data_IF_958935392577
#
_entry.id   IF_958935392577
#
_cell.length_a   1.000
_cell.length_b   1.000
_cell.length_c   1.000
_cell.angle_alpha   90.00
_cell.angle_beta   90.00
_cell.angle_gamma   90.00
#
_symmetry.space_group_name_H-M   'P 1'
#
loop_
_entity.id
_entity.type
_entity.pdbx_description
1 polymer ?
#
# COMPACT_ATOMS: atom_id res chain seq x y z
N UNK A 1 19.69 -50.88 74.95
CA UNK A 1 21.11 -51.11 74.05
C UNK A 1 20.23 -50.85 72.35
N UNK A 2 21.46 -50.13 71.56
CA UNK A 2 21.33 -49.69 70.39
C UNK A 2 20.18 -49.50 70.00
N UNK A 3 19.64 -48.62 68.70
CA UNK A 3 20.75 -47.97 67.58
C UNK A 3 19.67 -48.30 66.62
N UNK A 4 19.23 -47.37 65.70
CA UNK A 4 18.66 -47.55 64.36
C UNK A 4 18.66 -46.31 63.87
N UNK A 5 19.49 -45.70 62.51
CA UNK A 5 19.04 -44.38 62.65
C UNK A 5 18.85 -44.82 61.17
N UNK A 6 18.05 -43.90 60.52
CA UNK A 6 17.37 -44.27 59.17
C UNK A 6 16.93 -42.78 58.55
N UNK A 7 18.24 -42.78 57.59
CA UNK A 7 18.25 -41.29 56.88
C UNK A 7 17.21 -40.87 55.79
N UNK A 8 16.45 -40.11 56.08
CA UNK A 8 15.42 -40.00 54.85
C UNK A 8 15.61 -39.47 54.23
N UNK A 9 16.58 -39.48 52.86
CA UNK A 9 16.25 -39.34 51.38
C UNK A 9 15.30 -38.27 51.10
N UNK A 10 15.59 -36.91 51.11
CA UNK A 10 14.50 -35.81 50.29
C UNK A 10 14.49 -36.22 49.27
N UNK A 11 13.99 -36.67 48.20
CA UNK A 11 13.91 -36.63 46.69
C UNK A 11 13.41 -35.31 46.35
N UNK A 12 13.96 -33.94 46.39
CA UNK A 12 13.50 -32.72 46.13
C UNK A 12 12.49 -32.69 44.52
N UNK A 13 11.37 -32.78 44.36
CA UNK A 13 11.19 -32.31 42.77
C UNK A 13 11.12 -30.79 42.63
N UNK A 14 12.21 -30.70 41.71
CA UNK A 14 12.30 -29.79 41.50
C UNK A 14 11.19 -29.25 40.67
N UNK A 15 10.36 -28.35 41.13
CA UNK A 15 9.33 -28.13 40.23
C UNK A 15 10.11 -27.54 39.53
N UNK A 16 9.65 -27.38 37.83
CA UNK A 16 10.22 -26.98 36.56
C UNK A 16 9.95 -25.53 36.36
N UNK A 17 9.49 -24.48 37.41
CA UNK A 17 9.20 -23.12 37.68
C UNK A 17 10.16 -22.42 35.96
N UNK A 18 8.86 -22.01 35.34
CA UNK A 18 9.30 -21.45 34.43
C UNK A 18 10.03 -20.26 34.80
N UNK A 19 11.38 -20.08 33.96
CA UNK A 19 12.22 -18.72 34.69
C UNK A 19 11.96 -17.86 34.13
N UNK A 20 11.73 -16.81 34.94
CA UNK A 20 11.16 -15.52 34.49
C UNK A 20 12.48 -14.94 33.56
N UNK A 21 12.35 -14.03 32.79
CA UNK A 21 13.76 -12.88 32.04
C UNK A 21 12.95 -11.90 31.71
N UNK A 22 13.85 -10.56 32.13
CA UNK A 22 13.55 -9.61 31.75
C UNK A 22 14.66 -9.35 30.89
N UNK A 23 14.10 -8.77 29.36
CA UNK A 23 14.73 -8.08 28.65
C UNK A 23 14.43 -6.65 28.07
N UNK A 24 15.97 -6.24 28.47
CA UNK A 24 15.73 -4.64 27.97
C UNK A 24 15.80 -4.02 26.77
N UNK A 25 15.36 -3.95 25.52
CA UNK A 25 15.52 -3.31 24.76
C UNK A 25 15.19 -1.96 24.55
N UNK A 26 16.66 -0.88 23.88
CA UNK A 26 16.58 0.23 24.53
C UNK A 26 16.01 1.13 25.20
N UNK A 27 16.29 0.28 26.62
CA UNK A 27 15.45 1.37 27.36
C UNK A 27 14.10 0.75 27.73
N UNK A 28 13.61 0.06 27.13
CA UNK A 28 12.14 -0.38 27.17
C UNK A 28 12.44 -2.39 27.96
N UNK A 29 11.70 -1.96 29.16
CA UNK A 29 11.98 -3.71 29.91
C UNK A 29 10.40 -4.36 29.66
N UNK A 30 10.92 -5.83 28.94
CA UNK A 30 10.15 -6.76 28.91
C UNK A 30 10.41 -7.72 29.78
N UNK A 31 9.04 -8.18 30.33
CA UNK A 31 9.45 -9.37 30.76
C UNK A 31 8.32 -10.83 30.60
N UNK A 32 8.82 -11.94 30.55
CA UNK A 32 8.70 -12.82 29.64
C UNK A 32 9.17 -14.14 30.02
N UNK A 33 9.36 -15.63 29.70
CA UNK A 33 9.79 -16.78 30.15
C UNK A 33 10.96 -17.34 29.12
N UNK A 34 11.93 -18.04 29.75
CA UNK A 34 13.27 -18.68 29.03
C UNK A 34 12.24 -19.21 27.78
N UNK A 35 11.42 -20.37 28.41
CA UNK A 35 10.27 -20.99 26.92
C UNK A 35 9.56 -20.09 26.19
N UNK A 36 9.28 -18.86 26.50
CA UNK A 36 8.26 -17.92 25.24
C UNK A 36 9.66 -18.09 24.13
N UNK A 37 10.63 -17.61 24.63
CA UNK A 37 12.09 -17.12 23.81
C UNK A 37 12.62 -18.31 22.98
N UNK A 38 12.45 -19.62 23.75
CA UNK A 38 13.19 -20.65 23.42
C UNK A 38 12.67 -21.53 22.24
N UNK A 39 11.19 -21.63 22.39
CA UNK A 39 10.56 -23.40 21.70
C UNK A 39 9.95 -22.72 20.49
N UNK A 40 9.47 -21.39 20.09
CA UNK A 40 8.93 -21.42 18.77
C UNK A 40 9.87 -21.28 17.78
N UNK A 41 10.76 -20.55 18.04
CA UNK A 41 11.68 -20.12 17.05
C UNK A 41 13.56 -20.63 17.73
N UNK A 42 13.47 -22.12 17.76
CA UNK A 42 14.74 -22.64 18.58
C UNK A 42 15.88 -21.98 17.52
N UNK A 43 15.91 -21.83 16.61
CA UNK A 43 16.99 -21.27 15.87
C UNK A 43 17.13 -19.64 15.85
N UNK A 44 16.49 -19.06 16.53
CA UNK A 44 16.28 -17.65 16.72
C UNK A 44 17.90 -17.01 17.95
N UNK A 45 18.13 -15.54 17.52
CA UNK A 45 19.03 -15.17 18.61
C UNK A 45 18.32 -15.57 19.46
N UNK A 46 17.01 -14.79 20.06
CA UNK A 46 17.00 -14.86 21.65
C UNK A 46 17.18 -16.42 22.09
N UNK A 47 16.66 -17.66 20.72
CA UNK A 47 16.56 -18.88 22.05
C UNK A 47 17.87 -19.22 21.88
N UNK A 48 18.93 -18.49 20.96
CA UNK A 48 20.67 -19.11 21.08
C UNK A 48 21.08 -18.30 22.45
N UNK A 49 20.38 -16.81 22.94
CA UNK A 49 20.66 -16.19 24.11
C UNK A 49 20.31 -17.14 25.25
N UNK A 50 19.32 -17.64 25.29
CA UNK A 50 18.54 -18.03 26.60
C UNK A 50 18.85 -19.51 26.40
N UNK A 51 19.19 -20.45 25.96
CA UNK A 51 20.03 -21.48 25.56
C UNK A 51 20.10 -21.53 27.04
N UNK A 52 20.96 -21.27 27.81
CA UNK A 52 22.36 -21.19 28.34
C UNK A 52 23.30 -21.94 27.94
N UNK A 53 23.98 -21.82 26.61
CA UNK A 53 25.05 -21.89 26.13
C UNK A 53 25.73 -21.12 25.70
N UNK A 54 25.59 -19.55 26.21
CA UNK A 54 26.10 -18.65 26.27
C UNK A 54 25.98 -17.87 27.23
N UNK A 55 27.04 -16.89 27.93
CA UNK A 55 26.65 -16.34 29.08
C UNK A 55 26.10 -14.78 28.69
N UNK A 56 25.30 -14.76 29.76
CA UNK A 56 24.63 -13.86 29.26
C UNK A 56 24.82 -12.23 29.78
N UNK A 57 24.76 -11.31 29.24
CA UNK A 57 25.47 -10.21 29.93
C UNK A 57 24.05 -9.38 30.49
N UNK A 58 24.12 -9.21 31.39
CA UNK A 58 22.93 -8.51 32.02
C UNK A 58 23.91 -6.88 32.36
N UNK A 59 22.26 -6.11 32.27
CA UNK A 59 23.03 -4.67 32.43
C UNK A 59 23.69 -4.51 33.35
N UNK A 60 24.46 -3.64 33.40
CA UNK A 60 25.53 -3.15 34.55
C UNK A 60 24.50 -2.16 35.59
N UNK A 61 23.13 -1.57 35.42
CA UNK A 61 22.54 -0.72 36.19
C UNK A 61 21.10 -1.32 36.67
N UNK A 62 20.90 -2.49 35.30
CA UNK A 62 20.31 -3.63 36.36
C UNK A 62 20.54 -5.14 36.02
N UNK A 63 20.83 -5.74 37.18
CA UNK A 63 21.84 -7.16 37.13
C UNK A 63 20.48 -8.15 37.07
N UNK A 64 19.57 -7.51 36.41
CA UNK A 64 18.22 -8.42 36.36
C UNK A 64 17.82 -8.85 34.97
N UNK A 65 18.19 -7.88 34.02
CA UNK A 65 18.26 -7.66 32.70
C UNK A 65 18.87 -7.92 31.64
N UNK A 66 18.35 -8.67 30.75
CA UNK A 66 19.34 -8.48 29.49
C UNK A 66 19.42 -7.27 28.18
N UNK A 67 20.64 -6.46 28.67
CA UNK A 67 20.21 -5.34 27.46
C UNK A 67 20.55 -5.87 26.09
N UNK A 68 19.59 -4.82 25.40
CA UNK A 68 19.55 -5.15 23.93
C UNK A 68 19.22 -3.96 22.77
N UNK A 69 20.45 -3.28 21.91
CA UNK A 69 20.73 -2.11 21.87
C UNK A 69 20.22 -1.99 20.29
N UNK A 70 18.38 -2.17 20.49
CA UNK A 70 17.78 -1.80 19.33
C UNK A 70 16.60 -0.95 19.87
N UNK A 71 15.75 -0.59 19.07
CA UNK A 71 14.34 0.02 19.22
C UNK A 71 13.20 -0.70 19.85
N UNK A 72 13.15 -0.79 21.17
CA UNK A 72 12.21 -1.04 21.85
C UNK A 72 10.44 -0.75 21.18
N UNK A 73 10.32 -0.19 20.62
CA UNK A 73 8.53 0.06 20.30
C UNK A 73 8.25 -1.15 19.33
N UNK A 74 8.96 -1.90 18.73
CA UNK A 74 8.33 -2.80 17.94
C UNK A 74 8.73 -4.16 18.67
N UNK A 75 9.04 -4.47 19.82
CA UNK A 75 9.48 -5.85 20.54
C UNK A 75 8.59 -6.03 21.04
N UNK A 76 7.60 -5.52 21.53
CA UNK A 76 6.13 -6.39 21.59
C UNK A 76 5.29 -7.23 20.78
N UNK A 77 5.53 -6.42 19.73
CA UNK A 77 4.84 -7.51 18.12
C UNK A 77 6.10 -8.49 18.53
N UNK A 78 7.21 -8.87 18.23
CA UNK A 78 8.41 -10.05 18.31
C UNK A 78 7.77 -10.75 19.27
N UNK A 79 7.56 -10.67 20.36
CA UNK A 79 7.21 -11.11 21.77
C UNK A 79 5.80 -12.06 21.90
N UNK A 80 5.17 -11.07 21.06
CA UNK A 80 3.64 -11.41 20.95
C UNK A 80 3.77 -12.55 19.91
N UNK A 81 4.17 -12.31 19.13
CA UNK A 81 4.52 -13.54 17.89
C UNK A 81 5.19 -14.70 18.25
N UNK A 82 6.29 -14.64 19.42
CA UNK A 82 6.92 -15.73 20.14
C UNK A 82 6.02 -16.28 21.44
N UNK A 83 4.98 -16.11 22.06
CA UNK A 83 4.22 -16.13 22.60
C UNK A 83 2.99 -17.07 21.99
N UNK A 84 2.39 -16.58 20.76
CA UNK A 84 0.82 -17.49 20.51
C UNK A 84 1.08 -17.23 19.06
N UNK A 85 1.72 -16.72 18.49
CA UNK A 85 1.98 -16.88 16.72
C UNK A 85 1.49 -15.61 16.17
N UNK A 86 0.83 -14.57 17.18
CA UNK A 86 -0.04 -13.36 16.46
C UNK A 86 0.87 -12.57 15.76
N UNK A 87 0.46 -12.50 14.26
CA UNK A 87 1.00 -11.32 13.80
C UNK A 87 0.26 -10.21 13.50
N UNK A 88 0.65 -8.62 13.62
CA UNK A 88 -0.16 -7.95 13.85
C UNK A 88 -0.89 -7.36 12.87
N UNK A 89 -2.33 -6.71 13.06
CA UNK A 89 -3.10 -6.22 11.63
C UNK A 89 -2.40 -5.50 10.60
N UNK A 90 -2.38 -5.95 9.26
CA UNK A 90 -1.73 -5.14 8.74
C UNK A 90 -1.54 -3.71 8.23
N UNK A 91 -0.60 -3.47 8.33
CA UNK A 91 -0.07 -1.73 8.10
C UNK A 91 1.54 -1.99 7.48
N UNK A 92 1.35 -1.41 6.21
CA UNK A 92 2.64 -1.69 5.41
C UNK A 92 4.36 -1.07 5.66
N UNK A 93 3.79 0.14 6.70
CA UNK A 93 4.94 0.80 7.18
C UNK A 93 5.63 -0.39 8.68
N UNK A 94 4.58 -0.23 9.78
CA UNK A 94 4.82 -1.54 10.53
C UNK A 94 5.24 -2.89 10.07
N UNK A 95 4.75 -3.15 9.13
CA UNK A 95 5.40 -4.75 8.57
C UNK A 95 7.04 -4.23 7.75
N UNK A 96 7.28 -3.38 7.11
CA UNK A 96 8.59 -3.37 6.74
C UNK A 96 9.31 -3.23 8.26
N UNK A 97 9.22 -2.36 9.31
CA UNK A 97 10.00 -2.59 10.67
C UNK A 97 9.80 -3.84 11.34
N UNK A 98 9.03 -4.69 11.38
CA UNK A 98 9.01 -6.09 11.99
C UNK A 98 9.89 -6.92 10.88
N UNK A 99 9.90 -6.61 9.96
CA UNK A 99 10.64 -7.48 9.26
C UNK A 99 12.07 -7.00 9.37
N UNK A 100 12.35 -6.15 9.36
CA UNK A 100 14.22 -5.58 9.95
C UNK A 100 14.42 -6.08 11.43
N UNK A 101 13.80 -6.13 12.53
CA UNK A 101 13.23 -6.96 13.63
C UNK A 101 13.64 -8.45 13.56
N UNK A 102 12.27 -8.84 12.78
CA UNK A 102 12.46 -10.16 12.11
C UNK A 102 13.85 -11.25 11.96
N UNK A 103 14.77 -10.21 10.78
CA UNK A 103 16.17 -10.36 10.64
C UNK A 103 16.81 -9.97 11.98
N UNK A 104 16.99 -9.38 12.52
CA UNK A 104 18.07 -9.01 13.45
C UNK A 104 18.04 -10.00 14.28
N UNK A 105 16.54 -10.79 15.00
CA UNK A 105 16.83 -11.66 16.12
C UNK A 105 16.59 -13.47 15.30
N UNK A 106 16.72 -13.35 14.22
CA UNK A 106 17.06 -14.55 12.97
C UNK A 106 15.31 -15.20 13.28
N UNK A 107 14.21 -14.53 13.51
CA UNK A 107 13.26 -15.38 13.40
C UNK A 107 12.60 -15.50 11.86
N UNK A 108 13.55 -16.52 11.37
CA UNK A 108 12.86 -17.39 9.98
C UNK A 108 11.50 -17.19 9.38
N UNK A 109 10.60 -17.88 10.68
CA UNK A 109 8.96 -18.48 10.16
C UNK A 109 8.55 -17.05 10.87
N UNK A 110 8.60 -16.32 11.24
CA UNK A 110 8.26 -15.10 11.51
C UNK A 110 8.01 -14.20 10.49
N UNK A 111 9.45 -13.76 10.27
CA UNK A 111 9.55 -13.43 8.58
C UNK A 111 9.42 -13.53 7.63
N UNK A 112 8.50 -14.81 7.55
CA UNK A 112 8.28 -15.57 6.09
C UNK A 112 6.35 -15.74 6.43
N UNK A 113 5.72 -14.85 7.40
CA UNK A 113 5.01 -15.11 7.97
C UNK A 113 4.33 -13.67 7.24
N UNK A 114 5.13 -12.74 7.64
CA UNK A 114 5.00 -11.30 7.46
C UNK A 114 5.17 -11.11 6.03
N UNK A 115 6.19 -11.56 5.58
CA UNK A 115 6.15 -12.23 3.87
C UNK A 115 4.92 -12.72 3.38
N UNK A 116 4.20 -13.34 3.84
CA UNK A 116 3.16 -14.09 3.20
C UNK A 116 2.08 -13.01 3.52
N UNK A 117 1.94 -12.55 5.18
CA UNK A 117 0.60 -12.08 4.93
C UNK A 117 0.96 -10.54 4.80
N UNK A 118 1.83 -9.68 3.76
CA UNK A 118 2.09 -8.74 2.70
C UNK A 118 1.82 -9.35 1.57
N UNK A 119 1.89 -10.33 1.01
CA UNK A 119 1.57 -10.93 0.05
C UNK A 119 0.08 -11.21 -0.43
N UNK A 120 -0.56 -11.23 0.78
CA UNK A 120 -1.83 -11.47 0.63
C UNK A 120 -2.82 -10.34 0.77
N UNK A 121 -2.39 -9.27 0.98
CA UNK A 121 -2.69 -7.58 0.67
C UNK A 121 -2.12 -7.46 -0.54
N UNK A 122 -1.10 -7.65 -1.61
CA UNK A 122 -0.94 -7.91 -2.51
C UNK A 122 -1.61 -8.61 -3.97
N UNK A 123 -2.71 -8.30 -3.42
CA UNK A 123 -3.82 -8.24 -4.88
C UNK A 123 -3.75 -6.72 -5.47
N UNK A 124 -3.33 -5.85 -5.01
CA UNK A 124 -2.77 -4.77 -5.18
C UNK A 124 -1.48 -4.65 -6.05
N UNK A 125 -0.56 -5.52 -6.14
CA UNK A 125 0.95 -5.74 -6.63
C UNK A 125 0.42 -5.84 -8.32
N UNK A 126 1.09 -4.99 -8.91
CA UNK A 126 1.31 -5.16 -10.40
C UNK A 126 1.54 -6.34 -11.20
N UNK A 127 0.61 -6.90 -11.85
CA UNK A 127 0.45 -8.56 -12.18
C UNK A 127 1.57 -8.44 -13.32
N UNK A 128 2.02 -6.78 -14.12
CA UNK A 128 3.19 -6.79 -14.77
C UNK A 128 4.09 -5.73 -14.46
N UNK A 129 5.78 -5.52 -14.52
CA UNK A 129 6.34 -4.60 -14.62
C UNK A 129 6.40 -3.56 -16.05
N UNK A 130 7.22 -2.45 -15.84
CA UNK A 130 7.04 -1.41 -16.60
C UNK A 130 7.94 -2.33 -17.89
N UNK A 131 8.97 -3.01 -18.01
CA UNK A 131 9.56 -3.65 -18.90
C UNK A 131 8.84 -4.64 -19.31
N UNK A 132 7.96 -5.01 -18.91
CA UNK A 132 7.12 -6.58 -19.62
C UNK A 132 5.90 -5.48 -20.31
N UNK A 133 5.46 -4.62 -19.92
CA UNK A 133 4.44 -4.07 -20.24
C UNK A 133 5.41 -3.16 -21.95
N UNK A 134 6.49 -2.47 -21.55
CA UNK A 134 6.92 -2.45 -23.11
C UNK A 134 7.35 -3.48 -23.45
N UNK A 135 7.57 -4.46 -23.22
CA UNK A 135 8.03 -5.44 -24.76
C UNK A 135 6.35 -5.79 -25.12
N UNK A 136 5.66 -6.01 -24.25
CA UNK A 136 3.96 -6.14 -25.16
C UNK A 136 3.61 -5.32 -25.88
N UNK A 137 4.30 -4.16 -25.87
CA UNK A 137 3.59 -2.93 -26.98
C UNK A 137 4.59 -3.00 -28.21
N UNK A 138 5.94 -3.54 -27.92
CA UNK A 138 6.56 -3.98 -28.85
C UNK A 138 6.48 -4.84 -29.67
N UNK A 139 5.09 -5.98 -29.42
CA UNK A 139 5.29 -7.31 -29.76
C UNK A 139 4.24 -7.15 -30.52
N UNK A 140 2.84 -5.98 -30.54
CA UNK A 140 1.16 -5.63 -30.89
C UNK A 140 0.95 -6.49 -30.49
N UNK A 141 0.76 -7.73 -29.67
CA UNK A 141 -0.21 -8.11 -29.05
C UNK A 141 -0.19 -7.88 -27.68
N UNK A 142 -0.45 -6.27 -27.27
CA UNK A 142 -0.51 -5.74 -26.01
C UNK A 142 -2.32 -5.87 -26.02
N UNK A 143 -3.03 -6.99 -24.86
CA UNK A 143 -3.69 -7.04 -24.18
C UNK A 143 -3.62 -6.44 -22.89
N UNK A 144 -3.65 -4.92 -21.93
CA UNK A 144 -3.44 -4.93 -21.06
C UNK A 144 -4.94 -4.82 -19.90
N UNK A 145 -6.10 -5.45 -20.95
CA UNK A 145 -7.79 -4.99 -20.44
C UNK A 145 -7.38 -6.55 -19.11
N UNK A 146 -7.95 -6.10 -18.63
CA UNK A 146 -8.64 -6.12 -16.79
C UNK A 146 -7.20 -6.88 -15.95
N UNK A 147 -5.77 -6.15 -16.17
CA UNK A 147 -4.46 -6.15 -15.61
C UNK A 147 -4.41 -5.06 -14.72
N UNK A 148 -3.55 -5.85 -13.52
CA UNK A 148 -3.25 -5.02 -12.81
C UNK A 148 -1.86 -4.62 -12.77
N UNK A 149 -1.80 -3.03 -12.80
CA UNK A 149 -0.54 -2.39 -13.03
C UNK A 149 -0.92 -0.77 -12.32
N UNK A 150 -1.04 -1.05 -10.94
CA UNK A 150 -1.39 -0.40 -9.76
C UNK A 150 0.12 0.45 -9.52
N UNK A 151 0.83 1.50 -9.51
CA UNK A 151 2.37 2.01 -9.16
C UNK A 151 2.96 2.24 -10.14
N UNK A 152 2.58 1.28 -11.14
CA UNK A 152 3.99 1.66 -12.56
C UNK A 152 3.83 2.49 -12.72
N UNK A 153 5.24 3.15 -13.66
CA UNK A 153 5.50 3.94 -13.64
C UNK A 153 5.66 3.88 -15.58
N UNK A 154 4.64 4.07 -16.19
CA UNK A 154 4.70 4.02 -17.62
C UNK A 154 4.91 5.60 -18.18
N UNK A 155 5.25 6.38 -17.66
CA UNK A 155 5.91 7.69 -18.11
C UNK A 155 5.79 7.70 -19.31
N UNK A 156 6.40 8.53 -20.07
CA UNK A 156 6.72 9.07 -21.26
C UNK A 156 6.85 7.54 -22.58
N UNK A 157 5.78 6.99 -22.18
CA UNK A 157 5.58 5.88 -23.53
C UNK A 157 4.59 6.16 -24.43
N UNK A 158 4.67 5.73 -25.25
CA UNK A 158 3.57 5.66 -26.48
C UNK A 158 2.50 4.36 -26.16
N UNK A 159 1.41 4.48 -25.76
CA UNK A 159 0.58 4.02 -25.40
C UNK A 159 -0.90 3.95 -25.87
N UNK A 160 -0.77 4.44 -27.42
CA UNK A 160 -1.57 4.84 -28.11
C UNK A 160 -2.66 3.70 -28.70
N UNK A 161 -3.96 3.40 -28.48
CA UNK A 161 -4.83 3.02 -29.23
C UNK A 161 -4.67 1.59 -27.67
N UNK A 162 -4.15 1.55 -26.56
CA UNK A 162 -4.02 0.61 -25.64
C UNK A 162 -5.21 0.31 -25.46
N UNK A 163 -5.45 -0.67 -25.06
CA UNK A 163 -6.52 -1.21 -24.08
C UNK A 163 -6.68 -1.58 -22.76
N UNK A 164 -6.67 -0.71 -21.77
CA UNK A 164 -6.91 -0.55 -20.44
C UNK A 164 -8.38 -1.03 -19.88
N UNK A 165 -8.89 -1.32 -20.70
CA UNK A 165 -10.57 -1.73 -19.82
C UNK A 165 -10.29 -2.56 -18.92
N UNK A 166 -11.46 -2.33 -17.53
CA UNK A 166 -11.35 -2.95 -16.50
C UNK A 166 -9.96 -3.25 -15.88
N UNK A 167 -9.09 -2.79 -16.26
CA UNK A 167 -7.48 -2.63 -15.51
C UNK A 167 -7.89 -1.87 -14.23
N UNK A 168 -6.72 -2.47 -13.29
CA UNK A 168 -6.92 -1.99 -12.45
C UNK A 168 -5.62 -0.80 -12.22
N UNK A 169 -5.51 0.54 -11.98
CA UNK A 169 -4.28 1.29 -12.55
C UNK A 169 -3.90 2.09 -11.24
N UNK A 170 -4.67 1.88 -10.30
CA UNK A 170 -3.83 2.95 -8.86
C UNK A 170 -2.98 3.10 -8.71
N UNK A 171 -2.95 4.62 -8.55
CA UNK A 171 -1.70 5.50 -8.36
C UNK A 171 -0.70 5.27 -9.46
N UNK A 172 -1.11 5.15 -10.82
CA UNK A 172 -0.32 4.55 -11.70
C UNK A 172 -0.12 5.88 -12.46
N UNK A 173 1.57 5.77 -13.42
CA UNK A 173 2.37 7.06 -13.72
C UNK A 173 2.14 7.03 -15.19
N UNK A 174 1.65 8.36 -15.40
CA UNK A 174 1.28 8.18 -17.40
C UNK A 174 1.63 9.81 -17.33
N UNK A 175 2.42 10.40 -17.05
CA UNK A 175 3.05 11.48 -17.11
C UNK A 175 3.58 11.54 -18.50
N UNK A 176 3.53 12.76 -19.52
CA UNK A 176 3.55 12.88 -20.45
C UNK A 176 3.66 11.44 -21.61
N UNK A 177 2.73 10.39 -21.44
CA UNK A 177 2.55 9.84 -22.03
C UNK A 177 1.74 10.11 -23.17
N UNK A 178 1.65 9.10 -24.46
CA UNK A 178 0.80 8.93 -25.55
C UNK A 178 -0.03 8.15 -25.71
N UNK A 179 -1.16 8.50 -25.15
CA UNK A 179 -2.30 8.00 -24.93
C UNK A 179 -3.29 7.78 -25.96
N UNK A 180 -3.21 8.34 -26.77
CA UNK A 180 -4.12 9.06 -27.98
C UNK A 180 -5.21 7.36 -28.08
N UNK A 181 -6.57 7.87 -28.57
CA UNK A 181 -7.37 6.75 -28.61
C UNK A 181 -7.45 5.49 -27.78
N UNK A 182 -6.94 5.71 -26.85
CA UNK A 182 -6.43 4.58 -25.66
C UNK A 182 -7.81 4.35 -24.56
N UNK A 183 -8.22 2.73 -24.71
CA UNK A 183 -9.22 2.72 -23.96
C UNK A 183 -9.71 2.77 -22.06
N UNK A 184 -10.03 2.99 -21.34
CA UNK A 184 -10.26 2.74 -20.26
C UNK A 184 -11.45 2.43 -19.68
N UNK A 185 -12.19 2.10 -20.14
CA UNK A 185 -13.69 2.13 -19.68
C UNK A 185 -13.62 0.88 -18.74
N UNK A 186 -14.42 1.30 -17.45
CA UNK A 186 -14.83 0.74 -16.07
C UNK A 186 -13.19 0.09 -15.41
N UNK A 187 -12.38 1.15 -16.24
CA UNK A 187 -11.20 0.88 -15.42
C UNK A 187 -10.54 1.79 -14.00
N UNK A 188 -9.71 1.47 -13.07
CA UNK A 188 -10.25 1.88 -11.66
C UNK A 188 -8.60 2.37 -11.37
N UNK A 189 -8.63 4.16 -11.83
CA UNK A 189 -7.62 4.71 -11.82
C UNK A 189 -7.28 5.80 -11.27
N UNK A 190 -7.77 5.65 -9.98
CA UNK A 190 -8.05 6.41 -8.88
C UNK A 190 -6.42 6.50 -8.53
N UNK A 191 -6.01 8.00 -7.95
CA UNK A 191 -4.89 8.88 -7.69
C UNK A 191 -3.67 8.43 -8.71
N UNK A 192 -4.44 8.27 -10.05
CA UNK A 192 -3.53 7.96 -11.74
C UNK A 192 -2.49 9.46 -11.64
N UNK A 193 -1.43 9.44 -12.30
CA UNK A 193 -1.03 10.84 -12.39
C UNK A 193 -0.94 10.89 -14.11
N UNK A 194 -1.55 11.61 -14.71
CA UNK A 194 -1.65 11.74 -16.69
C UNK A 194 -1.10 13.35 -16.95
N UNK A 195 -0.58 13.93 -15.73
CA UNK A 195 0.11 15.29 -15.65
C UNK A 195 1.17 15.10 -17.50
N UNK A 196 0.41 16.32 -18.30
CA UNK A 196 1.03 16.68 -19.08
C UNK A 196 0.53 15.35 -20.44
N UNK A 197 -0.35 14.56 -20.50
CA UNK A 197 -0.10 12.96 -20.83
C UNK A 197 -0.84 13.74 -22.39
N UNK A 198 -1.05 13.20 -23.49
CA UNK A 198 -1.78 12.94 -24.77
C UNK A 198 -2.90 12.39 -24.50
N UNK A 199 -4.32 12.55 -24.20
CA UNK A 199 -5.32 11.80 -24.22
C UNK A 199 -6.38 11.85 -24.87
N UNK A 200 -6.27 12.33 -26.24
CA UNK A 200 -7.08 12.65 -27.40
C UNK A 200 -7.92 11.67 -27.61
N UNK A 201 -9.59 11.59 -27.71
CA UNK A 201 -9.85 10.82 -28.26
C UNK A 201 -10.25 9.17 -27.14
N UNK A 202 -9.53 9.72 -25.64
CA UNK A 202 -9.97 8.28 -24.72
C UNK A 202 -10.92 7.97 -24.43
N UNK A 203 -11.17 6.60 -24.09
CA UNK A 203 -12.47 6.56 -23.47
C UNK A 203 -12.56 6.05 -22.26
N UNK A 204 -12.94 7.18 -21.34
CA UNK A 204 -12.91 7.18 -19.88
C UNK A 204 -14.54 6.23 -19.54
N UNK A 205 -15.28 5.55 -20.25
CA UNK A 205 -16.45 5.68 -19.81
C UNK A 205 -16.64 4.57 -18.94
N UNK A 206 -17.30 5.37 -17.46
CA UNK A 206 -17.59 4.63 -15.97
C UNK A 206 -16.29 4.38 -15.49
N UNK A 207 -15.23 5.14 -15.99
CA UNK A 207 -14.11 4.88 -14.86
C UNK A 207 -13.98 5.39 -14.06
N UNK A 208 -13.29 5.02 -12.91
CA UNK A 208 -13.13 5.92 -11.20
C UNK A 208 -11.47 6.50 -11.40
N UNK A 209 -11.71 7.68 -11.21
CA UNK A 209 -10.48 8.95 -11.47
C UNK A 209 -10.66 9.53 -10.36
N UNK A 210 -10.58 9.24 -8.93
CA UNK A 210 -10.71 10.07 -7.90
C UNK A 210 -9.49 10.69 -7.17
N UNK A 211 -9.18 11.75 -7.06
CA UNK A 211 -7.41 12.30 -6.90
C UNK A 211 -7.05 12.26 -8.18
N UNK A 212 -7.15 11.73 -9.21
CA UNK A 212 -6.54 11.61 -9.85
C UNK A 212 -5.89 12.96 -10.90
N UNK A 213 -4.39 13.12 -11.40
CA UNK A 213 -4.34 14.27 -11.69
C UNK A 213 -4.22 14.29 -13.11
N UNK A 214 -4.79 15.22 -13.93
CA UNK A 214 -4.74 15.42 -15.26
C UNK A 214 -4.59 16.70 -15.97
N UNK A 215 -3.96 17.13 -14.90
CA UNK A 215 -3.41 18.96 -15.07
C UNK A 215 -2.67 19.05 -16.24
N UNK A 216 -3.04 19.98 -17.11
CA UNK A 216 -2.60 19.90 -18.46
C UNK A 216 -2.34 19.44 -19.47
N UNK A 217 -3.31 18.19 -19.36
CA UNK A 217 -3.57 16.64 -20.22
C UNK A 217 -4.63 17.35 -21.61
N UNK A 218 -4.05 17.12 -22.37
CA UNK A 218 -4.89 16.94 -23.45
C UNK A 218 -6.02 16.12 -23.81
N UNK A 219 -7.37 16.85 -23.50
CA UNK A 219 -8.42 15.82 -23.14
C UNK A 219 -9.37 15.95 -24.17
N UNK A 220 -8.65 16.51 -25.50
CA UNK A 220 -10.29 16.93 -26.48
C UNK A 220 -10.77 15.86 -27.01
N UNK A 221 -12.10 15.66 -27.11
CA UNK A 221 -13.23 14.62 -27.42
C UNK A 221 -12.84 13.39 -26.92
N UNK A 222 -12.15 13.48 -25.72
CA UNK A 222 -12.25 11.87 -24.53
C UNK A 222 -14.05 11.95 -24.00
N UNK A 223 -13.75 10.48 -24.02
CA UNK A 223 -15.34 10.15 -23.18
C UNK A 223 -15.14 9.84 -21.68
N UNK A 224 -15.92 10.84 -20.87
CA UNK A 224 -15.75 10.53 -19.23
C UNK A 224 -17.62 10.38 -18.97
N UNK A 225 -18.40 9.73 -20.04
CA UNK A 225 -19.89 9.81 -19.33
C UNK A 225 -19.61 8.28 -17.98
N UNK A 226 -20.31 9.21 -17.39
CA UNK A 226 -20.88 8.04 -16.10
C UNK A 226 -19.44 7.86 -15.39
N UNK A 227 -18.37 9.17 -15.81
CA UNK A 227 -17.09 8.21 -15.10
C UNK A 227 -16.51 9.08 -13.37
N UNK A 228 -16.29 8.78 -12.58
CA UNK A 228 -16.46 9.71 -11.21
C UNK A 228 -14.57 10.00 -11.11
N UNK A 229 -14.81 11.68 -10.95
CA UNK A 229 -13.42 12.47 -11.03
C UNK A 229 -13.69 13.26 -9.85
N UNK A 230 -14.46 13.21 -8.81
CA UNK A 230 -14.38 13.55 -7.53
C UNK A 230 -12.70 13.54 -7.02
N UNK A 231 -12.61 14.76 -6.25
CA UNK A 231 -11.59 15.30 -6.15
C UNK A 231 -10.59 15.28 -7.17
N UNK A 232 -10.38 15.39 -8.43
CA UNK A 232 -9.40 15.23 -9.68
C UNK A 232 -9.00 16.61 -9.77
N UNK A 233 -7.49 16.74 -10.03
CA UNK A 233 -7.33 17.92 -10.95
C UNK A 233 -6.80 17.91 -12.50
N UNK A 234 -7.62 18.43 -12.62
CA UNK A 234 -8.05 18.97 -14.24
C UNK A 234 -7.74 20.13 -14.46
N UNK A 235 -6.94 21.47 -13.93
CA UNK A 235 -6.02 22.54 -14.12
C UNK A 235 -5.10 22.71 -15.06
N UNK A 236 -5.74 23.77 -15.93
CA UNK A 236 -5.50 23.93 -17.41
C UNK A 236 -5.40 22.87 -18.53
N UNK A 237 -6.29 21.57 -18.08
CA UNK A 237 -6.64 20.79 -18.91
C UNK A 237 -7.11 21.10 -20.21
N UNK A 238 -6.93 20.66 -21.91
CA UNK A 238 -7.91 20.95 -22.62
C UNK A 238 -9.17 19.57 -22.59
N UNK A 239 -10.07 19.78 -22.10
CA UNK A 239 -11.51 19.60 -22.37
C UNK A 239 -12.34 19.63 -23.94
N UNK A 240 -11.83 19.98 -24.56
CA UNK A 240 -12.53 20.59 -25.74
C UNK A 240 -13.50 19.59 -26.69
N UNK A 241 -14.78 19.49 -26.41
CA UNK A 241 -15.84 18.64 -27.12
C UNK A 241 -15.71 17.51 -26.30
N UNK A 242 -15.35 17.37 -25.11
CA UNK A 242 -15.28 16.26 -24.36
C UNK A 242 -16.15 15.81 -23.71
N UNK A 243 -16.54 14.89 -23.76
CA UNK A 243 -18.54 13.99 -23.36
C UNK A 243 -18.30 13.45 -22.14
N UNK A 244 -18.52 14.52 -20.82
CA UNK A 244 -18.84 14.37 -19.49
C UNK A 244 -20.52 14.48 -19.05
N UNK A 245 -21.11 13.67 -19.37
CA UNK A 245 -22.69 13.06 -19.53
C UNK A 245 -22.52 12.58 -18.37
N UNK A 246 -23.12 12.92 -17.26
CA UNK A 246 -23.45 12.73 -16.29
C UNK A 246 -22.47 12.19 -15.13
N UNK A 247 -21.14 12.41 -15.62
CA UNK A 247 -20.11 12.56 -15.07
C UNK A 247 -20.11 13.30 -13.51
N UNK A 248 -19.28 12.40 -12.11
CA UNK A 248 -19.11 13.20 -11.01
C UNK A 248 -18.02 14.03 -11.28
N UNK A 249 -18.02 15.06 -10.77
CA UNK A 249 -16.79 16.11 -10.74
C UNK A 249 -16.58 17.02 -9.47
N UNK A 250 -17.33 16.44 -8.44
CA UNK A 250 -17.28 16.96 -7.25
C UNK A 250 -15.92 17.28 -6.61
N UNK A 251 -15.98 18.42 -6.24
CA UNK A 251 -14.65 18.98 -5.86
C UNK A 251 -13.36 19.28 -6.38
N UNK A 252 -13.70 18.56 -7.60
CA UNK A 252 -12.91 18.87 -8.97
C UNK A 252 -11.91 20.17 -9.38
N UNK A 253 -10.52 20.09 -9.66
CA UNK A 253 -10.60 21.63 -10.04
C UNK A 253 -9.76 21.71 -11.60
N UNK A 254 -11.05 22.48 -12.10
CA UNK A 254 -10.74 22.96 -13.41
C UNK A 254 -10.49 23.99 -13.59
N UNK A 255 -9.99 24.32 -12.41
CA UNK A 255 -9.19 25.92 -13.06
C UNK A 255 -8.28 26.25 -14.63
N UNK A 256 -8.75 27.27 -14.97
CA UNK A 256 -8.24 27.64 -16.06
C UNK A 256 -8.33 26.24 -17.60
N UNK A 257 -9.18 25.32 -17.37
CA UNK A 257 -9.66 24.34 -18.32
C UNK A 257 -10.40 24.45 -19.37
N UNK A 258 -10.42 24.05 -20.40
CA UNK A 258 -10.79 24.23 -21.98
C UNK A 258 -11.70 23.86 -21.99
N UNK A 259 -13.19 23.75 -21.64
CA UNK A 259 -14.25 23.18 -21.91
C UNK A 259 -15.40 23.34 -23.27
N UNK A 260 -14.66 24.27 -24.25
CA UNK A 260 -15.23 24.61 -25.41
C UNK A 260 -16.31 23.61 -26.08
N UNK A 261 -17.59 23.92 -26.17
CA UNK A 261 -18.13 23.02 -27.07
C UNK A 261 -18.69 21.28 -25.70
N UNK A 262 -17.86 21.54 -24.80
CA UNK A 262 -17.97 20.14 -24.03
C UNK A 262 -19.33 19.77 -23.50
N UNK A 263 -20.05 18.89 -23.49
CA UNK A 263 -20.87 18.09 -23.19
C UNK A 263 -21.30 17.99 -21.78
N UNK A 264 -21.43 18.49 -20.96
CA UNK A 264 -22.09 18.19 -19.47
C UNK A 264 -22.92 17.77 -18.72
N UNK A 265 -24.66 17.60 -19.34
CA UNK A 265 -25.48 17.39 -19.33
C UNK A 265 -25.21 16.34 -18.17
N UNK A 266 -26.28 16.58 -17.47
CA UNK A 266 -26.35 15.84 -16.08
C UNK A 266 -25.21 15.65 -15.01
N UNK A 267 -24.15 16.32 -15.75
CA UNK A 267 -22.77 16.41 -15.04
C UNK A 267 -22.54 17.19 -13.19
N UNK A 268 -22.45 16.55 -12.33
CA UNK A 268 -22.21 17.05 -10.58
C UNK A 268 -21.03 17.94 -10.87
N UNK A 269 -20.97 19.36 -10.51
CA UNK A 269 -19.93 19.88 -10.09
C UNK A 269 -20.06 20.67 -8.99
N UNK A 270 -20.59 20.06 -8.03
CA UNK A 270 -20.79 20.56 -6.60
C UNK A 270 -19.09 20.49 -6.09
N UNK A 271 -19.08 22.19 -5.49
CA UNK A 271 -18.05 22.32 -4.82
C UNK A 271 -16.55 21.99 -6.04
N UNK A 272 -16.94 22.21 -7.19
CA UNK A 272 -15.82 22.41 -7.89
C UNK A 272 -14.99 23.90 -8.56
N UNK A 273 -13.65 23.60 -8.35
CA UNK A 273 -13.24 25.27 -8.64
C UNK A 273 -12.83 25.10 -10.41
N UNK A 274 -13.47 26.42 -10.60
CA UNK A 274 -14.29 26.82 -12.40
C UNK A 274 -13.37 27.87 -12.82
N UNK A 275 -12.29 28.77 -11.85
CA UNK A 275 -11.88 29.55 -11.96
C UNK A 275 -11.30 29.78 -12.90
N UNK A 276 -11.66 30.79 -14.04
CA UNK A 276 -11.34 30.77 -14.99
C UNK A 276 -11.31 29.85 -16.73
N UNK A 277 -12.15 29.37 -16.09
CA UNK A 277 -12.47 28.05 -16.68
C UNK A 277 -13.12 28.39 -18.23
N UNK A 278 -12.87 27.86 -19.41
CA UNK A 278 -13.67 28.42 -21.06
C UNK A 278 -15.00 27.53 -21.23
N UNK A 279 -16.01 27.67 -20.52
CA UNK A 279 -17.15 27.16 -20.82
C UNK A 279 -18.23 27.38 -22.24
N UNK A 280 -17.25 28.08 -23.25
CA UNK A 280 -17.92 28.48 -24.19
C UNK A 280 -18.49 27.15 -25.19
N UNK A 281 -20.27 27.26 -25.53
CA UNK A 281 -20.76 26.22 -26.10
C UNK A 281 -20.50 25.41 -25.75
N UNK A 282 -20.39 24.95 -24.23
CA UNK A 282 -20.89 23.86 -23.00
C UNK A 282 -22.30 23.85 -23.41
N UNK A 283 -22.52 22.29 -23.44
CA UNK A 283 -23.83 21.60 -22.84
C UNK A 283 -24.09 21.59 -21.36
N UNK A 284 -24.60 22.57 -20.90
CA UNK A 284 -24.79 22.74 -19.25
C UNK A 284 -26.17 22.48 -18.68
N UNK A 285 -26.99 21.26 -19.42
CA UNK A 285 -28.63 20.94 -19.33
C UNK A 285 -28.41 20.43 -17.97
N UNK A 286 -28.95 20.17 -16.60
CA UNK A 286 -29.13 19.85 -15.98
C UNK A 286 -27.92 19.43 -14.96
N UNK A 287 -26.84 20.56 -15.06
CA UNK A 287 -25.59 20.52 -14.01
C UNK A 287 -26.11 21.22 -12.80
N UNK A 288 -25.39 20.02 -11.59
CA UNK A 288 -25.48 20.52 -10.29
C UNK A 288 -24.34 21.73 -10.30
N UNK A 289 -24.83 22.55 -10.02
CA UNK A 289 -23.24 24.00 -10.13
C UNK A 289 -23.52 24.90 -8.68
N UNK A 290 -23.80 24.02 -7.35
CA UNK A 290 -23.60 24.36 -5.56
C UNK A 290 -22.27 24.33 -6.06
N UNK A 291 -21.65 25.52 -5.23
CA UNK A 291 -20.55 25.99 -4.29
C UNK A 291 -19.12 25.78 -5.17
N UNK A 292 -19.88 26.00 -6.60
CA UNK A 292 -18.72 26.05 -7.68
C UNK A 292 -18.03 27.91 -8.00
#
# INVERSE_FOLDING_TARGET
MAHGMEGGGDCGEREVGSSRVCINVGGTCYETTVETVTQRDSGSMLAAMFSGRHALHYDTANKSSVFIDRDGRHFRHVLNWLRDGAVPLPDAALFHELMHEAEYFQLGEFHAQLVATLKVEDDDAPELTRKEVIMAIQSKRVRLRGVNLSGINLAKLDLSGVDFSFSRLVGTFFSRANLQCALFREAVADGCNFHNATLKECDFEKATLRAAVLSAATLASANFQDACLVDASLCGADLRSAHLQNADLTNANLSSANLEGANLKGAKLTGANLEMANLQRAYLRGVDLRDT
#
